data_IF_922535862029
#
_entry.id   IF_922535862029
#
_cell.length_a   1.000
_cell.length_b   1.000
_cell.length_c   1.000
_cell.angle_alpha   90.00
_cell.angle_beta   90.00
_cell.angle_gamma   90.00
#
_symmetry.space_group_name_H-M   'P 1'
#
loop_
_entity.id
_entity.type
_entity.pdbx_description
1 polymer ?
#
# COMPACT_ATOMS: atom_id res chain seq x y z
N UNK A 1 17.15 15.76 31.11
CA UNK A 1 18.16 15.24 30.26
C UNK A 1 17.36 13.86 29.31
N UNK A 2 17.43 14.04 28.16
CA UNK A 2 16.92 13.53 27.05
C UNK A 2 17.66 13.33 25.76
N UNK A 3 18.75 12.37 25.17
CA UNK A 3 19.62 12.62 24.34
C UNK A 3 18.84 12.82 22.77
N UNK A 4 19.20 13.71 21.92
CA UNK A 4 18.73 14.01 20.69
C UNK A 4 19.00 13.35 19.85
N UNK A 5 18.44 12.73 18.79
CA UNK A 5 19.15 12.05 17.78
C UNK A 5 19.76 11.75 16.78
N UNK A 6 20.47 12.64 16.47
CA UNK A 6 20.76 13.04 15.67
C UNK A 6 22.36 12.27 15.10
N UNK A 7 22.46 11.77 13.58
CA UNK A 7 23.73 11.57 13.06
C UNK A 7 23.22 10.88 11.80
N UNK A 8 24.32 11.35 10.53
CA UNK A 8 24.21 10.35 9.20
C UNK A 8 23.67 10.81 7.85
N UNK A 9 24.42 11.78 7.79
CA UNK A 9 24.70 11.51 5.87
C UNK A 9 26.86 11.78 5.90
N UNK A 10 26.80 10.49 5.27
CA UNK A 10 28.34 10.49 5.10
C UNK A 10 28.50 11.66 3.66
N UNK A 11 29.86 12.34 3.52
CA UNK A 11 30.06 13.43 2.23
C UNK A 11 30.14 11.88 0.80
N UNK A 12 28.93 12.39 -0.01
CA UNK A 12 28.89 11.48 -1.42
C UNK A 12 27.91 10.84 -1.88
N UNK A 13 27.19 10.89 -1.12
CA UNK A 13 25.54 10.63 -1.55
C UNK A 13 25.06 11.50 -2.61
N UNK A 14 24.40 10.34 -3.58
CA UNK A 14 23.38 11.14 -4.21
C UNK A 14 22.12 11.62 -3.68
N UNK A 15 21.47 12.15 -3.67
CA UNK A 15 19.94 13.11 -3.50
C UNK A 15 19.03 13.88 -4.68
N UNK A 16 17.57 13.19 -4.34
CA UNK A 16 16.96 13.68 -5.38
C UNK A 16 16.37 15.38 -4.60
N UNK A 17 16.56 16.70 -5.77
CA UNK A 17 15.55 17.39 -5.53
C UNK A 17 15.05 18.12 -6.45
N UNK A 18 13.89 18.21 -6.34
CA UNK A 18 12.58 19.04 -7.70
C UNK A 18 13.09 18.22 -8.63
N UNK A 19 12.79 16.41 -8.42
CA UNK A 19 12.72 15.73 -10.04
C UNK A 19 14.23 15.63 -10.82
N UNK A 20 15.06 16.32 -9.92
CA UNK A 20 16.70 16.15 -10.63
C UNK A 20 17.69 15.72 -9.70
N UNK A 21 18.30 14.61 -10.37
CA UNK A 21 19.35 13.80 -9.66
C UNK A 21 20.78 14.07 -9.65
N UNK A 22 21.83 14.71 -8.65
CA UNK A 22 22.60 15.41 -8.23
C UNK A 22 23.23 15.50 -6.94
N UNK A 23 24.47 15.78 -6.67
CA UNK A 23 25.02 16.13 -5.31
C UNK A 23 25.07 17.29 -5.09
N UNK A 24 24.21 17.40 -3.38
CA UNK A 24 24.05 18.59 -2.58
C UNK A 24 24.49 18.35 -1.54
N UNK A 25 24.74 19.52 -0.79
CA UNK A 25 24.85 19.34 0.69
C UNK A 25 23.37 19.10 1.50
N UNK A 26 23.04 18.22 2.11
CA UNK A 26 22.14 17.74 3.75
C UNK A 26 22.51 18.52 4.34
N UNK A 27 21.73 19.22 4.99
CA UNK A 27 21.35 20.16 6.42
C UNK A 27 21.41 19.25 7.56
N UNK A 28 20.32 18.59 7.37
CA UNK A 28 19.57 17.63 8.50
C UNK A 28 18.69 16.25 7.99
N UNK A 29 18.89 15.32 8.59
CA UNK A 29 17.96 14.45 8.71
C UNK A 29 17.51 13.30 9.11
N UNK A 30 16.40 12.77 8.98
CA UNK A 30 15.20 12.16 10.40
C UNK A 30 15.62 10.56 10.11
N UNK A 31 15.70 9.47 10.70
CA UNK A 31 15.71 8.29 10.68
C UNK A 31 15.44 6.97 9.26
N UNK A 32 15.78 6.05 8.92
CA UNK A 32 16.25 5.19 8.01
C UNK A 32 14.91 5.02 7.53
N UNK A 33 13.71 5.06 7.81
CA UNK A 33 12.37 4.69 6.79
C UNK A 33 11.43 5.87 6.97
N UNK A 34 11.63 7.10 7.28
CA UNK A 34 10.88 8.20 7.07
C UNK A 34 11.28 9.47 7.27
N UNK A 35 11.25 10.21 6.47
CA UNK A 35 12.01 11.61 6.13
C UNK A 35 11.09 12.85 5.71
N UNK A 36 11.46 13.83 5.94
CA UNK A 36 10.71 14.90 5.45
C UNK A 36 11.86 16.29 6.13
N UNK A 37 12.46 16.98 5.40
CA UNK A 37 13.73 18.20 5.44
C UNK A 37 12.60 19.22 4.80
N UNK A 38 12.96 20.58 5.54
CA UNK A 38 12.62 22.06 5.53
C UNK A 38 14.28 22.68 4.44
N UNK A 39 13.88 23.31 3.62
CA UNK A 39 15.27 24.12 2.77
C UNK A 39 15.15 25.06 3.76
N UNK A 40 16.57 25.89 3.84
CA UNK A 40 16.44 27.30 4.56
C UNK A 40 16.79 28.09 3.56
N UNK A 41 15.78 29.62 3.60
CA UNK A 41 15.74 30.39 2.43
C UNK A 41 16.46 30.43 1.39
N UNK A 42 15.65 30.09 0.51
CA UNK A 42 16.14 30.59 -1.06
C UNK A 42 15.01 32.19 -0.48
N UNK A 43 15.37 33.81 -1.04
CA UNK A 43 14.29 34.45 -1.07
C UNK A 43 13.10 34.94 -2.26
N UNK A 44 12.45 33.73 -2.12
CA UNK A 44 11.21 33.85 -3.17
C UNK A 44 10.45 33.06 -2.52
N UNK A 45 9.23 33.77 -2.50
CA UNK A 45 7.84 33.09 -1.42
C UNK A 45 7.66 32.33 -2.12
N UNK A 46 8.09 31.17 -2.98
CA UNK A 46 7.58 30.19 -3.36
C UNK A 46 8.18 28.55 -3.60
N UNK A 47 9.28 28.04 -2.71
CA UNK A 47 9.40 26.93 -3.43
C UNK A 47 9.93 25.68 -1.84
N UNK A 48 8.80 25.35 -1.51
CA UNK A 48 9.21 24.38 -0.40
C UNK A 48 9.39 23.08 -1.61
N UNK A 49 10.67 22.45 -0.79
CA UNK A 49 11.47 21.88 -0.99
C UNK A 49 11.21 20.48 -0.51
N UNK A 50 11.93 19.12 -0.66
CA UNK A 50 11.74 18.42 0.03
C UNK A 50 13.19 17.54 -0.47
N UNK A 51 13.95 17.31 0.33
CA UNK A 51 15.58 15.89 0.03
C UNK A 51 15.47 14.84 0.51
N UNK A 52 15.64 14.20 -0.42
CA UNK A 52 15.54 12.62 -0.04
C UNK A 52 16.85 11.56 -0.50
N UNK A 53 17.02 10.56 -0.09
CA UNK A 53 17.90 9.28 -0.55
C UNK A 53 17.40 8.79 -2.42
N UNK A 54 18.18 9.25 -2.99
CA UNK A 54 17.68 8.95 -4.43
C UNK A 54 17.48 7.02 -4.48
N UNK A 55 16.13 6.78 -4.81
CA UNK A 55 15.85 5.18 -4.93
C UNK A 55 16.01 4.74 -6.34
N UNK A 56 16.14 4.05 -6.49
CA UNK A 56 16.80 3.62 -8.18
C UNK A 56 15.25 3.66 -9.20
N UNK A 57 14.09 2.63 -8.63
CA UNK A 57 13.17 2.74 -8.88
C UNK A 57 11.63 2.68 -7.93
N UNK A 58 10.43 2.21 -8.47
CA UNK A 58 9.21 1.73 -7.46
C UNK A 58 9.24 0.38 -8.08
N UNK A 59 8.19 -0.25 -7.10
CA UNK A 59 8.17 -1.54 -7.05
C UNK A 59 7.21 -1.47 -8.39
N UNK A 60 6.46 -1.19 -8.95
CA UNK A 60 5.08 -1.23 -9.93
C UNK A 60 6.25 -0.86 -11.31
N UNK A 61 7.15 -0.58 -11.70
CA UNK A 61 8.41 -0.24 -12.37
C UNK A 61 8.63 -1.56 -12.57
N UNK A 62 9.37 -2.08 -11.41
CA UNK A 62 9.79 -3.61 -11.48
C UNK A 62 8.93 -4.90 -11.62
N UNK A 63 7.53 -4.56 -11.75
CA UNK A 63 6.89 -5.51 -12.07
C UNK A 63 6.72 -6.50 -13.18
N UNK A 64 7.52 -6.42 -14.35
CA UNK A 64 8.17 -6.88 -15.18
C UNK A 64 8.74 -8.25 -15.09
N UNK A 65 9.60 -7.64 -13.96
CA UNK A 65 10.68 -8.58 -13.59
C UNK A 65 10.67 -9.73 -12.07
N UNK A 66 9.60 -9.33 -11.33
CA UNK A 66 8.62 -9.98 -10.53
C UNK A 66 9.14 -11.12 -10.66
N UNK A 67 8.89 -11.98 -11.51
CA UNK A 67 9.40 -13.73 -11.46
C UNK A 67 11.30 -13.88 -11.46
N UNK A 68 11.69 -12.80 -11.94
CA UNK A 68 13.10 -12.84 -11.99
C UNK A 68 13.83 -12.49 -10.48
N UNK A 69 13.09 -11.49 -10.06
CA UNK A 69 13.73 -11.22 -8.40
C UNK A 69 13.16 -12.44 -7.62
N UNK A 70 12.07 -13.21 -7.84
CA UNK A 70 12.16 -14.40 -7.19
C UNK A 70 11.73 -14.17 -5.43
N UNK A 71 11.27 -14.97 -5.57
CA UNK A 71 11.24 -15.41 -3.66
C UNK A 71 12.07 -14.07 -2.70
N UNK A 72 13.33 -14.42 -2.67
CA UNK A 72 14.31 -13.34 -1.75
C UNK A 72 13.97 -12.08 -2.04
N UNK A 73 13.60 -11.58 -3.20
CA UNK A 73 13.37 -10.11 -3.28
C UNK A 73 11.95 -9.74 -2.79
N UNK A 74 10.87 -10.59 -2.93
CA UNK A 74 9.46 -10.54 -1.95
C UNK A 74 9.57 -10.34 -1.09
N UNK A 75 10.00 -11.29 -0.55
CA UNK A 75 10.49 -11.38 1.21
C UNK A 75 10.92 -9.85 1.77
N UNK A 76 12.46 -9.86 0.81
CA UNK A 76 12.87 -8.54 1.58
C UNK A 76 11.63 -7.54 1.25
N UNK A 77 11.03 -6.97 0.35
CA UNK A 77 10.21 -6.08 0.21
C UNK A 77 9.03 -6.52 0.98
N UNK A 78 8.25 -7.61 1.37
CA UNK A 78 7.13 -8.02 2.29
C UNK A 78 7.52 -7.58 3.71
N UNK A 79 8.84 -7.52 3.56
CA UNK A 79 9.51 -7.64 5.47
C UNK A 79 9.33 -5.92 5.38
N UNK A 80 9.75 -5.33 4.77
CA UNK A 80 10.24 -3.80 4.74
C UNK A 80 9.13 -2.81 4.77
N UNK A 81 7.92 -3.31 3.97
CA UNK A 81 6.57 -2.86 3.98
C UNK A 81 5.86 -3.11 5.35
N UNK A 82 5.71 -4.34 6.13
CA UNK A 82 5.37 -4.17 7.08
C UNK A 82 6.08 -4.08 8.29
N UNK A 83 7.43 -3.45 8.21
CA UNK A 83 8.08 -3.01 9.40
C UNK A 83 7.50 -1.60 8.91
N UNK A 84 7.70 -0.55 7.72
CA UNK A 84 7.20 0.28 8.53
C UNK A 84 5.81 0.53 8.57
N UNK A 85 4.33 -0.50 8.51
CA UNK A 85 3.29 -0.30 8.91
C UNK A 85 3.62 -0.55 10.61
N UNK A 86 4.34 -1.42 10.89
CA UNK A 86 4.68 -1.75 12.28
C UNK A 86 4.87 -0.29 13.17
N UNK A 87 6.07 0.64 12.24
CA UNK A 87 6.52 1.38 13.32
C UNK A 87 5.39 3.09 12.83
N UNK A 88 3.88 2.63 12.05
CA UNK A 88 3.34 3.99 12.46
C UNK A 88 1.91 3.09 13.20
N UNK A 89 2.19 2.02 13.29
CA UNK A 89 0.91 1.25 14.45
C UNK A 89 1.41 1.71 15.48
N UNK A 90 2.64 1.58 15.90
CA UNK A 90 3.07 1.85 17.30
C UNK A 90 3.16 3.14 17.81
N UNK A 91 3.23 3.91 16.32
CA UNK A 91 3.05 5.71 17.10
C UNK A 91 1.80 6.45 16.93
N UNK A 92 0.93 4.78 16.51
CA UNK A 92 -1.16 5.50 16.57
C UNK A 92 -1.38 5.63 18.24
N UNK A 93 -2.15 7.13 18.23
CA UNK A 93 -2.60 7.67 19.58
C UNK A 93 -1.55 7.98 20.34
N UNK A 94 -0.49 8.30 20.33
CA UNK A 94 0.75 9.00 20.73
C UNK A 94 0.21 10.39 20.83
N UNK A 95 -0.30 10.63 19.77
CA UNK A 95 0.07 12.20 19.60
C UNK A 95 -1.54 12.60 18.94
N UNK A 96 -2.55 13.63 19.86
CA UNK A 96 -3.61 14.04 19.73
C UNK A 96 -3.74 14.53 18.22
N UNK A 97 -3.16 14.78 17.75
CA UNK A 97 -3.11 15.62 16.00
C UNK A 97 -2.61 14.31 15.02
N UNK A 98 -2.51 12.92 15.63
CA UNK A 98 -2.06 11.93 14.68
C UNK A 98 -3.02 10.73 14.33
N UNK A 99 -3.93 11.38 14.15
CA UNK A 99 -5.36 10.25 14.01
C UNK A 99 -5.25 9.98 12.58
N UNK A 100 -4.55 8.37 12.64
CA UNK A 100 -4.37 7.96 11.23
C UNK A 100 -4.01 8.57 10.03
N UNK A 101 -2.79 8.06 9.40
CA UNK A 101 -3.12 8.56 8.72
C UNK A 101 -3.34 6.98 7.20
N UNK A 102 -4.24 7.63 6.60
CA UNK A 102 -4.31 6.21 5.47
C UNK A 102 -2.56 6.33 4.90
N UNK A 103 -2.26 4.93 5.15
CA UNK A 103 -0.89 5.26 3.96
C UNK A 103 -1.82 4.68 2.53
N UNK A 104 -0.93 5.25 1.81
CA UNK A 104 -1.53 5.11 -0.18
C UNK A 104 -0.64 4.05 -0.48
N UNK A 105 -0.69 2.95 0.47
CA UNK A 105 0.90 1.38 0.25
C UNK A 105 0.15 0.86 -0.77
N UNK A 106 0.51 1.08 -2.17
CA UNK A 106 0.56 0.63 -3.92
C UNK A 106 1.86 0.92 -4.09
N UNK A 107 2.09 -0.30 -4.86
CA UNK A 107 3.40 -0.52 -5.79
C UNK A 107 4.16 0.81 -6.19
N UNK A 108 3.80 1.80 -6.45
CA UNK A 108 4.38 2.97 -7.20
C UNK A 108 4.75 3.54 -5.84
N UNK A 109 4.08 3.15 -4.77
CA UNK A 109 4.86 4.08 -3.94
C UNK A 109 5.60 3.27 -2.89
N UNK A 110 6.51 2.19 -3.49
CA UNK A 110 7.72 1.53 -2.74
C UNK A 110 8.29 1.62 -3.73
N UNK A 111 9.26 2.60 -3.22
CA UNK A 111 10.44 2.54 -3.77
C UNK A 111 11.50 1.72 -3.53
N UNK A 112 12.60 1.27 -4.65
CA UNK A 112 13.62 -0.16 -4.39
C UNK A 112 14.93 0.57 -5.27
N UNK A 113 15.84 0.44 -5.17
CA UNK A 113 17.13 0.60 -5.38
C UNK A 113 18.08 -0.97 -4.87
N UNK A 114 19.08 -1.24 -5.74
CA UNK A 114 20.17 -2.23 -5.62
C UNK A 114 19.33 -3.46 -5.85
N UNK A 115 18.33 -3.52 -6.57
CA UNK A 115 17.01 -4.55 -6.66
C UNK A 115 18.13 -5.68 -7.21
N UNK A 116 19.56 -5.75 -7.86
CA UNK A 116 19.85 -7.38 -8.16
C UNK A 116 21.40 -7.59 -7.10
N UNK A 117 21.23 -7.05 -5.94
CA UNK A 117 21.85 -6.92 -4.84
C UNK A 117 21.25 -8.08 -3.88
N UNK A 118 21.86 -8.85 -3.22
CA UNK A 118 21.08 -10.15 -2.18
C UNK A 118 20.20 -9.43 -0.68
N UNK A 119 21.07 -8.02 -1.11
CA UNK A 119 20.32 -7.57 0.30
C UNK A 119 19.80 -5.86 -0.79
N UNK A 120 18.42 -5.87 -1.60
CA UNK A 120 17.91 -4.75 -2.10
C UNK A 120 17.52 -4.23 -0.63
N UNK A 121 17.32 -2.70 -1.17
CA UNK A 121 17.06 -1.30 -0.42
C UNK A 121 15.46 -1.03 -0.32
N UNK A 122 14.55 -1.36 -0.01
CA UNK A 122 12.77 -1.33 -0.32
C UNK A 122 12.43 -0.67 0.66
N UNK A 123 11.92 0.78 0.38
CA UNK A 123 11.13 1.84 1.38
C UNK A 123 10.10 2.49 0.83
N UNK A 124 8.95 2.07 2.12
CA UNK A 124 7.88 2.72 1.75
C UNK A 124 7.94 4.65 1.56
N UNK A 125 7.37 5.12 0.28
CA UNK A 125 7.31 6.75 0.41
C UNK A 125 5.85 6.92 0.65
N UNK A 126 5.69 8.19 0.21
CA UNK A 126 4.14 9.04 0.34
C UNK A 126 3.77 8.51 1.56
N UNK A 127 3.62 8.73 2.71
CA UNK A 127 3.36 8.44 3.90
C UNK A 127 1.66 9.64 4.10
N UNK A 128 1.04 10.10 2.82
CA UNK A 128 0.01 10.39 2.99
C UNK A 128 -0.07 11.39 3.91
N UNK A 129 -1.47 12.24 4.05
CA UNK A 129 -2.82 13.04 4.24
C UNK A 129 -2.83 12.64 5.92
N UNK A 130 -2.22 13.53 6.65
CA UNK A 130 -2.60 13.57 8.54
C UNK A 130 -4.44 13.72 8.34
N UNK A 131 -5.02 12.71 8.71
CA UNK A 131 -6.31 13.47 8.72
C UNK A 131 -6.77 14.28 10.26
N UNK A 132 -7.31 15.43 9.98
CA UNK A 132 -7.57 15.72 11.35
C UNK A 132 -9.04 14.92 12.07
N UNK A 133 -8.64 15.00 13.45
CA UNK A 133 -9.81 14.31 14.53
C UNK A 133 -11.23 15.25 14.56
N UNK A 134 -11.66 16.43 13.60
CA UNK A 134 -12.72 16.92 13.71
C UNK A 134 -13.23 17.16 12.14
N UNK A 135 -14.33 16.94 11.78
CA UNK A 135 -14.96 17.48 11.00
C UNK A 135 -14.87 16.64 9.24
N UNK A 136 -14.48 15.20 9.54
CA UNK A 136 -14.56 14.17 8.62
C UNK A 136 -16.18 13.74 7.69
N UNK A 137 -16.92 14.55 7.01
CA UNK A 137 -17.92 13.80 6.48
C UNK A 137 -17.26 13.78 5.03
N UNK A 138 -17.57 12.88 4.65
CA UNK A 138 -16.87 12.05 2.95
C UNK A 138 -16.32 11.93 1.82
N UNK A 139 -14.69 12.08 2.29
CA UNK A 139 -13.58 11.31 1.32
C UNK A 139 -13.54 9.82 1.43
N UNK A 140 -13.34 9.54 0.42
CA UNK A 140 -12.84 8.15 -0.47
C UNK A 140 -11.06 7.28 0.42
N UNK A 141 -11.45 7.28 1.06
CA UNK A 141 -9.72 8.09 2.25
C UNK A 141 -8.65 6.74 1.80
N UNK A 142 -8.84 5.75 0.93
CA UNK A 142 -8.26 4.75 0.24
C UNK A 142 -8.40 4.91 -0.93
N UNK A 143 -7.42 4.54 -1.96
CA UNK A 143 -7.70 4.36 -3.38
C UNK A 143 -8.68 2.82 -3.74
N UNK A 144 -9.53 3.17 -4.82
CA UNK A 144 -10.19 1.94 -4.34
C UNK A 144 -9.25 0.66 -5.19
N UNK A 145 -8.15 0.67 -5.80
CA UNK A 145 -7.38 -0.21 -6.02
C UNK A 145 -6.52 -1.00 -4.78
N UNK A 146 -6.54 -0.17 -3.70
CA UNK A 146 -6.10 -1.16 -2.51
C UNK A 146 -6.75 -0.84 -0.89
N UNK A 147 -7.88 -0.44 -1.45
CA UNK A 147 -9.39 -0.12 -0.25
C UNK A 147 -9.45 -1.52 0.51
N UNK A 148 -9.45 -1.20 1.61
CA UNK A 148 -9.89 -2.09 2.94
C UNK A 148 -11.50 -2.80 2.58
N UNK A 149 -11.68 -4.09 2.73
CA UNK A 149 -13.53 -4.09 2.78
C UNK A 149 -13.92 -3.05 3.76
N UNK A 150 -13.01 -3.26 5.31
CA UNK A 150 -14.18 -2.54 6.20
C UNK A 150 -14.57 -1.21 6.41
N UNK A 151 -14.04 -0.60 5.70
CA UNK A 151 -14.06 1.06 5.33
C UNK A 151 -14.97 1.41 4.22
N UNK A 152 -15.74 0.30 3.36
CA UNK A 152 -17.07 0.21 2.93
C UNK A 152 -18.49 0.26 4.07
N UNK A 153 -18.24 -0.17 5.66
CA UNK A 153 -18.74 -0.54 6.61
C UNK A 153 -18.77 0.30 7.04
N UNK A 154 -17.91 1.89 7.13
CA UNK A 154 -17.75 2.93 7.71
C UNK A 154 -16.95 2.83 8.99
N UNK A 155 -16.14 1.52 9.27
CA UNK A 155 -14.97 1.62 10.26
C UNK A 155 -14.22 2.45 9.78
N UNK A 156 -13.85 3.31 10.89
CA UNK A 156 -12.64 4.26 10.50
C UNK A 156 -11.32 3.71 10.57
N UNK A 157 -10.54 4.34 9.03
CA UNK A 157 -8.93 3.60 9.15
C UNK A 157 -8.33 3.00 10.63
N UNK A 158 -7.82 2.27 10.15
CA UNK A 158 -7.18 1.45 11.40
C UNK A 158 -5.79 1.01 11.15
N UNK A 159 -4.68 0.22 11.84
CA UNK A 159 -4.05 -0.60 10.91
C UNK A 159 -3.58 -1.56 10.51
N UNK A 160 -4.68 -2.32 10.47
CA UNK A 160 -5.33 -3.65 9.92
C UNK A 160 -5.69 -3.45 8.57
N UNK A 161 -5.96 -2.07 8.52
CA UNK A 161 -6.15 -1.34 6.54
C UNK A 161 -5.16 -1.05 5.96
N UNK A 162 -3.75 -1.06 6.74
CA UNK A 162 -2.60 -1.11 6.10
C UNK A 162 -1.77 -2.59 5.76
N UNK A 163 -2.09 -3.13 6.51
CA UNK A 163 -2.36 -4.58 6.19
C UNK A 163 -2.54 -5.33 5.15
N UNK A 164 -4.32 -4.75 4.49
CA UNK A 164 -5.04 -5.17 3.97
C UNK A 164 -3.85 -4.65 1.96
N UNK A 165 -3.86 -3.37 2.47
CA UNK A 165 -2.96 -2.80 1.50
C UNK A 165 -1.53 -3.11 0.77
N UNK A 166 -0.96 -3.79 1.57
CA UNK A 166 0.36 -4.82 1.69
C UNK A 166 0.09 -5.73 1.14
N UNK A 167 -1.19 -6.52 1.34
CA UNK A 167 -1.65 -7.48 0.55
C UNK A 167 -1.60 -7.42 -0.65
N UNK A 168 -2.72 -6.70 -1.12
CA UNK A 168 -3.05 -5.88 -2.51
C UNK A 168 -1.95 -5.50 -3.13
N UNK A 169 -0.85 -4.55 -2.56
CA UNK A 169 0.45 -4.61 -3.44
C UNK A 169 1.45 -5.51 -3.47
N UNK A 170 1.65 -6.76 -3.30
CA UNK A 170 2.59 -7.91 -3.40
C UNK A 170 1.76 -8.60 -4.42
N UNK A 171 0.24 -8.99 -4.54
CA UNK A 171 -0.23 -9.61 -5.27
C UNK A 171 -0.58 -8.83 -6.46
N UNK A 172 -0.51 -7.52 -6.90
CA UNK A 172 -0.38 -6.70 -7.94
C UNK A 172 0.70 -6.78 -8.47
N UNK A 173 2.14 -6.46 -7.68
CA UNK A 173 3.50 -6.69 -8.09
C UNK A 173 3.58 -8.63 -8.74
N UNK A 174 2.99 -9.12 -8.28
CA UNK A 174 3.79 -10.85 -8.51
C UNK A 174 2.71 -10.93 -9.96
N UNK A 175 1.52 -10.57 -9.90
CA UNK A 175 0.86 -10.56 -11.16
C UNK A 175 0.97 -9.69 -12.47
N UNK A 176 2.12 -9.26 -12.32
CA UNK A 176 2.63 -7.92 -12.99
C UNK A 176 1.25 -6.57 -14.04
N UNK A 177 0.08 -6.61 -12.55
CA UNK A 177 -1.03 -5.93 -12.94
C UNK A 177 -1.56 -5.82 -11.90
N UNK A 178 -2.66 -4.63 -11.98
CA UNK A 178 -3.54 -4.48 -11.25
C UNK A 178 -4.75 -5.79 -11.16
N UNK A 179 -4.82 -6.79 -9.68
CA UNK A 179 -6.19 -7.60 -9.41
C UNK A 179 -7.08 -6.92 -8.98
N UNK A 180 -7.13 -5.80 -8.16
CA UNK A 180 -7.94 -5.06 -7.34
C UNK A 180 -7.84 -3.94 -8.08
N UNK A 181 -9.17 -3.17 -7.64
CA UNK A 181 -9.12 -1.68 -8.23
C UNK A 181 -9.89 -1.93 -9.59
N UNK A 182 -10.59 -0.88 -10.33
CA UNK A 182 -11.11 -0.66 -11.35
C UNK A 182 -10.75 -0.16 -12.44
N UNK A 183 -9.41 -0.61 -12.78
CA UNK A 183 -8.11 -0.08 -13.19
C UNK A 183 -8.90 -0.89 -14.84
N UNK A 184 -9.53 -2.35 -14.62
CA UNK A 184 -9.54 -3.12 -16.42
C UNK A 184 -11.23 -2.47 -16.21
N UNK A 185 -12.08 -1.54 -15.32
CA UNK A 185 -13.59 -2.05 -15.56
C UNK A 185 -13.82 -1.45 -17.60
N UNK A 186 -14.51 -2.64 -17.38
CA UNK A 186 -15.28 -2.58 -19.17
C UNK A 186 -16.78 -2.87 -18.95
N UNK A 187 -17.14 -2.81 -17.83
CA UNK A 187 -18.87 -2.59 -18.21
C UNK A 187 -19.53 -1.41 -17.17
N UNK A 188 -20.38 -1.02 -17.05
CA UNK A 188 -21.39 -0.03 -16.25
C UNK A 188 -22.73 -0.05 -16.57
N UNK A 189 -23.02 0.63 -15.22
CA UNK A 189 -24.95 0.75 -15.33
C UNK A 189 -24.76 1.99 -15.90
N UNK A 190 -25.68 2.88 -17.46
CA UNK A 190 -25.36 3.96 -17.56
C UNK A 190 -25.91 5.39 -17.16
N UNK A 191 -26.96 4.20 -16.34
CA UNK A 191 -28.03 4.90 -15.32
C UNK A 191 -27.22 5.53 -13.76
N UNK A 192 -26.20 4.72 -13.69
CA UNK A 192 -25.48 5.60 -12.38
C UNK A 192 -23.58 6.05 -12.54
N UNK A 193 -23.85 7.12 -11.37
CA UNK A 193 -22.43 7.80 -11.58
C UNK A 193 -21.42 6.76 -12.06
N UNK A 194 -20.01 7.40 -12.64
CA UNK A 194 -19.10 7.04 -12.88
C UNK A 194 -18.32 6.19 -11.22
N UNK A 195 -17.93 6.62 -9.98
CA UNK A 195 -17.74 6.61 -9.05
C UNK A 195 -18.12 5.52 -8.19
N UNK A 196 -19.50 5.00 -8.36
CA UNK A 196 -20.41 3.92 -8.00
C UNK A 196 -20.14 2.64 -8.86
N UNK A 197 -19.73 2.95 -10.50
CA UNK A 197 -19.59 1.65 -11.05
C UNK A 197 -18.25 1.20 -10.67
N UNK A 198 -16.90 2.37 -10.66
CA UNK A 198 -16.00 2.19 -10.04
C UNK A 198 -15.86 1.08 -8.75
N UNK A 199 -16.73 1.61 -7.94
CA UNK A 199 -16.56 1.04 -6.68
C UNK A 199 -17.41 -0.16 -6.57
N UNK A 200 -18.20 -0.46 -7.18
CA UNK A 200 -18.58 -1.65 -7.74
C UNK A 200 -18.29 -2.77 -8.41
N UNK A 201 -17.36 -2.29 -9.18
CA UNK A 201 -16.21 -3.20 -9.66
C UNK A 201 -15.28 -3.58 -8.79
N UNK A 202 -14.14 -2.64 -7.95
CA UNK A 202 -13.70 -3.03 -7.10
C UNK A 202 -14.01 -3.35 -6.10
N UNK A 203 -15.46 -3.84 -5.66
CA UNK A 203 -15.97 -4.69 -4.63
C UNK A 203 -15.94 -6.08 -5.11
N UNK A 204 -16.96 -6.15 -6.38
CA UNK A 204 -16.90 -7.41 -7.33
C UNK A 204 -15.66 -8.27 -7.37
N UNK A 205 -14.26 -7.50 -7.72
CA UNK A 205 -13.08 -7.88 -7.72
C UNK A 205 -12.77 -8.64 -6.56
N UNK A 206 -12.75 -7.97 -5.12
CA UNK A 206 -12.37 -8.56 -3.91
C UNK A 206 -13.42 -9.65 -3.76
N UNK A 207 -14.69 -9.90 -4.58
CA UNK A 207 -15.71 -11.25 -4.22
C UNK A 207 -14.82 -12.10 -4.83
N UNK A 208 -14.66 -12.33 -6.13
CA UNK A 208 -13.94 -13.14 -6.58
C UNK A 208 -12.62 -13.19 -6.36
N UNK A 209 -11.78 -12.52 -5.81
CA UNK A 209 -10.47 -12.90 -5.65
C UNK A 209 -10.21 -13.68 -3.85
N UNK A 210 -11.25 -12.68 -3.61
CA UNK A 210 -11.14 -13.25 -1.82
C UNK A 210 -12.25 -14.17 -1.27
N UNK A 211 -13.09 -13.56 -2.31
CA UNK A 211 -14.52 -14.44 -0.95
C UNK A 211 -15.88 -13.53 -0.66
N UNK A 212 -16.88 -13.32 -0.76
CA UNK A 212 -17.93 -13.17 -0.13
C UNK A 212 -17.64 -12.36 0.73
N UNK A 213 -18.35 -10.95 0.83
CA UNK A 213 -18.60 -10.04 1.70
C UNK A 213 -19.94 -9.70 2.66
N UNK A 214 -19.42 -9.55 3.76
CA UNK A 214 -20.85 -9.11 4.14
C UNK A 214 -21.95 -8.32 3.99
N UNK A 215 -23.42 -8.14 3.82
CA UNK A 215 -23.78 -6.93 3.66
C UNK A 215 -23.92 -6.76 4.63
N UNK A 216 -22.90 -5.72 5.46
CA UNK A 216 -23.18 -4.70 6.59
C UNK A 216 -22.52 -3.69 6.37
N UNK A 217 -22.09 -3.44 5.27
CA UNK A 217 -22.00 -2.05 4.98
C UNK A 217 -22.42 -0.42 5.36
N UNK A 218 -22.19 0.42 5.37
CA UNK A 218 -22.19 1.63 5.84
C UNK A 218 -23.96 2.22 4.73
N UNK A 219 -25.06 1.90 4.92
CA UNK A 219 -25.94 2.52 4.61
C UNK A 219 -25.88 3.12 2.84
N UNK A 220 -24.92 4.51 2.62
CA UNK A 220 -24.53 5.14 1.46
C UNK A 220 -23.72 4.54 0.48
N UNK A 221 -23.54 3.09 0.68
CA UNK A 221 -22.66 2.24 -0.08
C UNK A 221 -23.63 1.34 -0.75
N UNK A 222 -24.87 0.79 0.31
CA UNK A 222 -25.56 -0.10 -1.03
C UNK A 222 -25.80 -0.29 -2.03
N UNK A 223 -25.84 0.83 -3.36
CA UNK A 223 -25.64 0.34 -3.92
C UNK A 223 -24.70 -0.19 -5.04
N UNK A 224 -23.61 0.65 -4.29
CA UNK A 224 -21.96 -0.08 -4.81
C UNK A 224 -21.86 -1.53 -4.91
N UNK A 225 -22.40 -2.27 -3.68
CA UNK A 225 -22.56 -3.73 -3.35
C UNK A 225 -23.73 -4.39 -4.45
N UNK A 226 -24.63 -3.39 -4.07
CA UNK A 226 -25.78 -4.26 -5.19
C UNK A 226 -25.29 -4.88 -6.68
N UNK A 227 -24.82 -3.34 -7.20
CA UNK A 227 -24.52 -3.59 -8.32
C UNK A 227 -22.97 -4.07 -8.24
N UNK A 228 -22.41 -4.48 -7.22
CA UNK A 228 -21.26 -5.39 -7.56
C UNK A 228 -21.29 -7.49 -7.05
N UNK A 229 -22.67 -7.44 -6.81
CA UNK A 229 -23.15 -8.27 -6.75
C UNK A 229 -24.15 -8.77 -8.11
N UNK A 230 -24.37 -8.06 -8.88
CA UNK A 230 -25.15 -8.06 -10.23
C UNK A 230 -24.09 -8.45 -11.38
N UNK A 231 -22.54 -7.18 -11.43
CA UNK A 231 -21.77 -7.80 -11.90
C UNK A 231 -21.24 -9.42 -11.45
N UNK A 232 -20.66 -9.88 -10.61
CA UNK A 232 -20.69 -11.23 -10.39
C UNK A 232 -21.44 -11.99 -10.47
N UNK A 233 -22.57 -11.93 -10.45
CA UNK A 233 -23.51 -13.27 -10.47
C UNK A 233 -23.78 -13.12 -12.07
N UNK A 234 -24.01 -12.18 -12.54
CA UNK A 234 -23.76 -12.31 -13.88
C UNK A 234 -22.55 -12.54 -15.01
N UNK A 235 -21.39 -13.20 -14.59
CA UNK A 235 -20.20 -13.20 -14.96
C UNK A 235 -19.40 -12.58 -15.69
N UNK A 236 -19.82 -10.73 -15.16
CA UNK A 236 -19.76 -9.82 -16.13
C UNK A 236 -17.99 -9.49 -15.66
N UNK A 237 -17.43 -9.43 -14.54
CA UNK A 237 -15.92 -9.88 -13.90
C UNK A 237 -15.42 -11.25 -13.94
N UNK A 238 -15.04 -11.29 -15.43
CA UNK A 238 -14.06 -12.32 -15.65
C UNK A 238 -12.86 -12.41 -15.09
N UNK A 239 -12.55 -13.18 -13.81
CA UNK A 239 -11.53 -13.29 -13.09
C UNK A 239 -11.78 -14.92 -12.06
N UNK A 240 -10.53 -15.40 -11.85
CA UNK A 240 -10.49 -16.24 -10.48
C UNK A 240 -10.01 -15.94 -9.70
N UNK A 241 -10.23 -16.69 -8.49
CA UNK A 241 -9.95 -17.03 -7.19
C UNK A 241 -8.05 -15.94 -7.23
N UNK A 242 -8.08 -15.30 -5.94
CA UNK A 242 -6.84 -15.04 -5.79
C UNK A 242 -5.45 -15.78 -5.99
N UNK A 243 -5.88 -17.40 -5.65
CA UNK A 243 -4.93 -18.70 -6.14
C UNK A 243 -4.73 -18.33 -7.39
N UNK A 244 -6.11 -18.88 -8.04
CA UNK A 244 -5.87 -19.28 -9.58
C UNK A 244 -5.13 -18.16 -10.07
N UNK A 245 -5.84 -16.60 -10.02
CA UNK A 245 -4.96 -15.59 -10.71
C UNK A 245 -3.08 -15.61 -10.36
N UNK A 246 -2.94 -15.69 -9.49
CA UNK A 246 -1.06 -15.65 -8.85
C UNK A 246 -0.59 -17.08 -9.22
N UNK A 247 -1.45 -18.54 -9.68
CA UNK A 247 -0.72 -19.51 -9.77
C UNK A 247 -0.22 -19.77 -11.87
N UNK A 248 -1.50 -18.97 -12.31
CA UNK A 248 -1.02 -19.00 -13.79
C UNK A 248 0.44 -18.02 -14.02
N UNK A 249 0.83 -16.91 -12.95
CA UNK A 249 2.29 -16.62 -13.16
C UNK A 249 3.26 -17.07 -12.53
N UNK A 250 2.96 -18.80 -11.95
CA UNK A 250 3.97 -19.47 -10.94
C UNK A 250 4.15 -18.87 -9.51
N UNK A 251 3.40 -18.11 -9.52
CA UNK A 251 3.90 -18.06 -7.99
C UNK A 251 4.10 -18.85 -6.86
N UNK A 252 4.86 -18.98 -5.75
CA UNK A 252 4.63 -20.17 -5.03
C UNK A 252 3.79 -20.02 -4.16
N UNK A 253 3.33 -20.99 -3.83
CA UNK A 253 2.16 -22.05 -3.20
C UNK A 253 2.28 -21.15 -1.72
N UNK A 254 3.36 -21.04 -1.26
CA UNK A 254 3.42 -20.58 0.54
C UNK A 254 3.74 -19.07 0.33
N UNK A 255 4.36 -18.33 -0.69
CA UNK A 255 4.12 -17.03 -0.73
C UNK A 255 2.87 -16.46 -1.13
N UNK A 256 1.54 -17.16 -2.29
CA UNK A 256 0.36 -17.09 -2.27
C UNK A 256 -0.63 -17.65 -0.65
N UNK A 257 -0.04 -18.13 -0.17
CA UNK A 257 -0.43 -18.68 1.70
C UNK A 257 -0.44 -17.36 2.27
N UNK A 258 1.08 -16.64 1.98
CA UNK A 258 0.90 -15.47 3.22
C UNK A 258 0.07 -14.32 2.40
N UNK A 259 0.04 -14.15 1.12
CA UNK A 259 -0.74 -12.84 0.73
C UNK A 259 -2.21 -12.88 0.73
N UNK A 260 -2.96 -14.36 0.75
CA UNK A 260 -3.52 -15.01 1.40
C UNK A 260 -4.59 -14.36 2.69
N UNK A 261 -3.11 -14.60 3.85
CA UNK A 261 -3.34 -14.38 5.30
C UNK A 261 -3.37 -12.76 5.51
N UNK A 262 -2.80 -12.21 4.61
CA UNK A 262 -2.72 -10.83 4.91
C UNK A 262 -4.15 -10.21 4.49
N UNK A 263 -4.41 -10.82 3.42
CA UNK A 263 -5.89 -10.26 2.76
C UNK A 263 -7.08 -11.27 3.43
N UNK A 264 -7.52 -11.26 4.66
CA UNK A 264 -8.40 -12.09 5.84
C UNK A 264 -9.19 -10.93 5.86
N UNK A 265 -10.69 -11.34 5.32
CA UNK A 265 -11.97 -10.31 5.23
C UNK A 265 -12.34 -9.40 6.14
N UNK A 266 -12.15 -10.30 7.38
CA UNK A 266 -12.38 -9.92 8.82
C UNK A 266 -11.23 -9.39 9.51
N UNK A 267 -11.63 -7.77 9.27
CA UNK A 267 -10.22 -6.75 9.80
C UNK A 267 -9.95 -6.92 11.31
N UNK A 268 -10.66 -7.69 12.12
CA UNK A 268 -11.06 -7.80 13.25
C UNK A 268 -9.80 -9.61 13.61
N UNK A 269 -9.94 -10.31 12.22
CA UNK A 269 -9.39 -11.08 12.53
C UNK A 269 -8.19 -11.25 11.72
N UNK A 270 -7.85 -9.81 10.27
CA UNK A 270 -6.74 -10.10 9.86
C UNK A 270 -5.35 -9.59 10.87
N UNK A 271 -4.63 -10.29 10.47
CA UNK A 271 -2.86 -10.18 11.32
C UNK A 271 -2.73 -8.46 12.08
N UNK A 272 -2.07 -8.12 12.60
CA UNK A 272 -1.22 -7.23 12.61
C UNK A 272 0.06 -7.23 11.99
N UNK A 273 0.55 -5.92 11.61
CA UNK A 273 2.16 -6.09 11.07
C UNK A 273 2.98 -6.81 11.57
N UNK A 274 2.86 -6.55 12.96
CA UNK A 274 3.67 -7.42 14.00
C UNK A 274 3.68 -9.13 13.78
N UNK A 275 2.28 -9.62 13.70
CA UNK A 275 1.99 -11.03 13.65
C UNK A 275 2.60 -11.41 12.30
N UNK A 276 2.29 -10.72 11.03
CA UNK A 276 2.95 -10.66 9.66
C UNK A 276 4.65 -10.91 9.69
N UNK A 277 4.96 -10.52 10.44
CA UNK A 277 6.39 -10.14 10.65
C UNK A 277 7.06 -11.81 10.67
N UNK A 278 5.98 -12.39 11.96
CA UNK A 278 6.50 -13.34 12.18
C UNK A 278 5.96 -14.61 11.55
N UNK A 279 5.04 -14.32 10.51
CA UNK A 279 4.71 -15.53 9.99
C UNK A 279 5.79 -16.19 8.79
N UNK A 280 5.90 -17.79 8.75
CA UNK A 280 6.89 -18.76 8.66
C UNK A 280 7.21 -18.45 7.32
N UNK A 281 6.73 -18.15 6.32
CA UNK A 281 6.57 -17.51 5.10
C UNK A 281 8.01 -16.56 5.13
N UNK A 282 7.84 -15.44 5.74
CA UNK A 282 8.93 -14.79 5.91
C UNK A 282 10.28 -15.03 7.14
N UNK A 283 9.74 -15.90 8.05
CA UNK A 283 10.98 -16.69 8.71
C UNK A 283 11.80 -17.51 7.85
N UNK A 284 11.12 -18.18 6.76
CA UNK A 284 11.82 -19.59 6.68
C UNK A 284 13.15 -18.77 5.73
N UNK A 285 14.12 -19.31 5.89
CA UNK A 285 15.33 -18.89 4.92
C UNK A 285 15.23 -19.08 3.72
N UNK A 286 15.43 -17.59 2.81
CA UNK A 286 15.84 -18.65 1.37
C UNK A 286 17.02 -19.43 0.76
#
# INVERSE_FOLDING_TARGET
>A
MVRPIYDLLTKGQTVLINGRCGSYQVMKALKTTVFQALTVETNTPMDKCMVFEWMDADLWSLRARAQELGQPFLKATARSILEAVKVFSDMDGQDPVVHTELKDINPNNVLVSNVDSPKPSVKLSDLGAVIPSEGFDEWRLQSLATRAPELWKGVLPAPPCDVWSVGVTLAHFLAARALFGPGDQNAHANSLPKEINQAAWAIGKIVQLVGPLERNENPKYKLEFDLAELFVKRGIIKMGSLEEELARVNAAADCISFIRYLLTLDHKKRPTAEQALQHGWLQSSV
#
